data_IF_482905436537
#
_entry.id   IF_482905436537
#
_cell.length_a   1.000
_cell.length_b   1.000
_cell.length_c   1.000
_cell.angle_alpha   90.00
_cell.angle_beta   90.00
_cell.angle_gamma   90.00
#
_symmetry.space_group_name_H-M   'P 1'
#
loop_
_entity.id
_entity.type
_entity.pdbx_description
1 polymer ?
#
# COMPACT_ATOMS: atom_id res chain seq x y z
N UNK A 1 5.90 20.39 -14.53
CA UNK A 1 4.27 19.48 -14.69
C UNK A 1 3.40 20.00 -14.12
N UNK A 2 2.30 19.94 -15.02
CA UNK A 2 1.00 20.51 -13.72
C UNK A 2 0.23 20.05 -13.24
N UNK A 3 -0.24 20.59 -12.52
CA UNK A 3 -1.38 19.87 -11.30
C UNK A 3 -1.97 18.83 -12.07
N UNK A 4 -2.64 19.36 -13.15
CA UNK A 4 -3.73 18.11 -14.05
C UNK A 4 -2.75 17.16 -14.11
N UNK A 5 -1.83 17.19 -14.76
CA UNK A 5 -0.45 15.90 -15.34
C UNK A 5 -0.04 14.80 -13.96
N UNK A 6 -0.01 15.88 -12.92
CA UNK A 6 -0.13 14.87 -11.15
C UNK A 6 -1.02 14.02 -10.83
N UNK A 7 -2.30 14.81 -10.95
CA UNK A 7 -3.46 13.87 -10.79
C UNK A 7 -3.38 12.57 -11.65
N UNK A 8 -3.37 12.80 -12.81
CA UNK A 8 -3.35 11.39 -14.42
C UNK A 8 -1.86 10.81 -14.23
N UNK A 9 -0.85 11.32 -13.53
CA UNK A 9 0.40 10.21 -13.11
C UNK A 9 -0.30 9.46 -11.55
N UNK A 10 -0.54 10.25 -10.70
CA UNK A 10 -0.88 9.72 -9.51
C UNK A 10 -2.07 8.73 -9.87
N UNK A 11 -2.99 8.87 -10.00
CA UNK A 11 -4.37 8.07 -10.97
C UNK A 11 -3.97 6.82 -11.36
N UNK A 12 -2.46 7.10 -12.18
CA UNK A 12 -2.11 5.61 -12.63
C UNK A 12 -1.19 4.78 -12.02
N UNK A 13 -0.56 5.27 -11.07
CA UNK A 13 -0.42 4.59 -9.57
C UNK A 13 -1.37 3.47 -8.91
N UNK A 14 -2.24 5.03 -8.55
CA UNK A 14 -3.72 4.25 -8.05
C UNK A 14 -3.82 3.01 -8.61
N UNK A 15 -4.17 3.08 -9.99
CA UNK A 15 -4.66 1.70 -10.83
C UNK A 15 -3.87 0.41 -10.82
N UNK A 16 -2.68 0.84 -10.99
CA UNK A 16 -1.31 0.11 -10.50
C UNK A 16 -1.38 -0.98 -9.28
N UNK A 17 -1.61 -0.05 -8.57
CA UNK A 17 -1.64 -0.71 -6.75
C UNK A 17 -3.26 -1.70 -6.75
N UNK A 18 -4.30 -1.07 -7.17
CA UNK A 18 -5.59 -1.53 -7.40
C UNK A 18 -5.48 -3.15 -7.87
N UNK A 19 -5.21 -3.29 -8.99
CA UNK A 19 -4.41 -4.35 -9.78
C UNK A 19 -3.93 -5.54 -8.58
N UNK A 20 -3.16 -4.78 -8.07
CA UNK A 20 -2.54 -6.18 -6.90
C UNK A 20 -3.18 -6.18 -5.35
N UNK A 21 -4.09 -5.57 -5.16
CA UNK A 21 -5.00 -5.73 -3.97
C UNK A 21 -5.41 -7.57 -3.93
N UNK A 22 -5.48 -8.11 -3.10
CA UNK A 22 -5.51 -9.42 -2.14
C UNK A 22 -4.03 -10.08 -2.62
N UNK A 23 -2.84 -9.77 -3.55
CA UNK A 23 -1.89 -10.92 -3.35
C UNK A 23 -0.44 -9.62 -2.99
N UNK A 24 -0.83 -9.03 -2.35
CA UNK A 24 0.93 -8.30 -1.60
C UNK A 24 0.22 -8.22 -0.10
N UNK A 25 -0.37 -9.39 0.67
CA UNK A 25 -0.58 -9.66 1.83
C UNK A 25 1.03 -10.26 2.10
N UNK A 26 1.67 -10.18 3.86
CA UNK A 26 1.46 -9.11 4.54
C UNK A 26 1.29 -7.39 4.62
N UNK A 27 2.12 -6.85 3.43
CA UNK A 27 2.37 -5.55 3.08
C UNK A 27 1.10 -4.89 1.87
N UNK A 28 0.59 -3.51 2.33
CA UNK A 28 0.07 -2.83 1.50
C UNK A 28 0.74 -2.88 0.21
N UNK A 29 -0.91 -2.76 -0.89
CA UNK A 29 -0.58 -2.83 -2.43
C UNK A 29 -0.06 -1.06 -2.46
N UNK A 30 0.95 -1.00 -2.74
CA UNK A 30 1.51 0.14 -3.55
C UNK A 30 1.97 0.59 -4.84
N UNK A 31 1.37 2.09 -5.36
CA UNK A 31 1.98 1.62 -6.94
C UNK A 31 3.38 3.13 -6.82
N UNK A 32 3.60 2.54 -7.67
CA UNK A 32 5.00 3.76 -8.00
C UNK A 32 4.93 4.17 -9.44
N UNK A 33 5.00 5.19 -9.90
CA UNK A 33 4.98 5.84 -11.45
C UNK A 33 6.43 6.60 -11.36
N UNK A 34 7.28 6.78 -12.15
CA UNK A 34 8.45 7.28 -12.12
C UNK A 34 8.22 7.91 -13.61
N UNK A 35 8.20 9.39 -13.91
CA UNK A 35 8.20 10.25 -15.14
C UNK A 35 9.22 11.41 -15.27
N UNK A 36 9.78 11.10 -16.63
CA UNK A 36 10.74 12.26 -16.71
C UNK A 36 10.30 12.47 -18.22
N UNK A 37 10.83 13.92 -18.24
CA UNK A 37 10.16 15.24 -19.56
C UNK A 37 8.74 14.49 -20.05
N UNK A 38 7.55 14.20 -18.91
CA UNK A 38 6.63 13.46 -19.72
C UNK A 38 5.98 12.66 -20.14
N UNK A 39 7.14 11.89 -19.39
CA UNK A 39 7.09 10.43 -20.19
C UNK A 39 7.18 9.30 -18.82
N UNK A 40 6.53 8.06 -19.15
CA UNK A 40 6.85 7.03 -17.96
C UNK A 40 8.04 6.20 -18.10
N UNK A 41 9.02 6.66 -17.61
CA UNK A 41 10.36 5.34 -17.22
C UNK A 41 10.42 4.28 -16.47
N UNK A 42 9.39 4.44 -15.69
CA UNK A 42 9.54 2.85 -15.01
C UNK A 42 8.18 3.47 -14.29
N UNK A 43 7.15 1.50 -14.32
CA UNK A 43 5.37 1.35 -13.60
C UNK A 43 5.83 0.69 -12.83
N UNK A 44 5.45 0.24 -11.36
CA UNK A 44 5.80 -1.00 -10.28
C UNK A 44 4.29 -0.71 -9.53
N UNK A 45 4.04 -1.65 -9.24
CA UNK A 45 3.63 -2.13 -7.85
C UNK A 45 4.04 -3.17 -7.20
N UNK A 46 3.57 -2.83 -5.66
CA UNK A 46 3.98 -4.08 -4.30
C UNK A 46 3.84 -5.40 -5.41
N UNK A 47 5.09 -6.08 -5.79
CA UNK A 47 4.83 -7.73 -5.66
C UNK A 47 4.15 -8.74 -5.03
N UNK A 48 3.78 -9.55 -5.46
CA UNK A 48 2.82 -10.82 -4.72
C UNK A 48 3.75 -11.21 -3.32
N UNK A 49 2.81 -11.10 -2.40
CA UNK A 49 3.76 -11.87 -1.01
C UNK A 49 4.08 -10.65 -0.84
N UNK A 50 3.70 -9.79 -0.98
CA UNK A 50 4.39 -8.29 -0.25
C UNK A 50 5.84 -7.36 -0.23
N UNK A 51 6.46 -8.30 -1.45
CA UNK A 51 7.68 -7.96 -1.30
C UNK A 51 8.15 -8.28 -3.01
N UNK A 52 9.60 -7.22 -3.39
CA UNK A 52 9.51 -6.11 -3.29
C UNK A 52 8.46 -5.00 -3.40
N UNK A 53 8.77 -4.11 -2.77
CA UNK A 53 8.06 -3.01 -2.64
C UNK A 53 8.08 -1.98 -3.88
N UNK A 54 6.82 -1.34 -4.50
CA UNK A 54 6.53 -0.80 -5.92
C UNK A 54 8.16 0.24 -6.16
N UNK A 55 9.00 0.60 -5.13
CA UNK A 55 9.80 1.54 -5.42
C UNK A 55 10.70 1.09 -5.57
N UNK A 56 11.22 -0.10 -5.20
CA UNK A 56 12.16 -1.17 -5.28
C UNK A 56 12.06 -1.57 -6.49
N UNK A 57 10.94 -1.63 -6.90
CA UNK A 57 11.20 -2.17 -8.61
C UNK A 57 11.25 -0.97 -9.52
N UNK A 58 10.58 0.00 -9.35
CA UNK A 58 10.42 0.94 -10.26
C UNK A 58 12.03 1.91 -10.28
N UNK A 59 12.72 1.95 -9.63
CA UNK A 59 13.68 2.70 -9.51
C UNK A 59 14.87 1.92 -10.35
N UNK A 60 15.15 0.59 -9.95
CA UNK A 60 16.11 0.26 -10.81
C UNK A 60 15.83 -0.20 -12.43
N UNK A 61 14.46 -0.06 -12.81
CA UNK A 61 13.86 -0.53 -13.79
C UNK A 61 13.99 1.02 -14.94
N UNK A 62 14.14 1.89 -14.11
CA UNK A 62 14.09 3.49 -14.80
C UNK A 62 15.33 3.49 -15.41
N UNK A 63 16.58 3.23 -14.35
CA UNK A 63 17.92 3.14 -14.02
C UNK A 63 18.37 4.68 -14.37
N UNK A 64 19.49 5.01 -15.03
CA UNK A 64 19.69 6.26 -15.04
C UNK A 64 18.58 7.88 -15.26
N UNK A 65 17.66 7.22 -15.83
CA UNK A 65 16.57 8.41 -16.60
C UNK A 65 15.62 8.54 -15.14
N UNK A 66 16.03 7.60 -14.23
CA UNK A 66 15.39 8.32 -12.83
C UNK A 66 15.97 9.90 -12.55
N UNK A 67 17.38 9.75 -12.65
CA UNK A 67 17.28 11.46 -12.55
C UNK A 67 17.30 12.20 -12.94
N UNK A 68 16.94 13.59 -11.85
CA UNK A 68 16.02 14.65 -11.95
C UNK A 68 14.47 14.12 -12.62
N UNK A 69 14.29 13.19 -12.45
CA UNK A 69 12.72 12.55 -12.68
C UNK A 69 11.66 13.02 -11.73
N UNK A 70 10.46 12.83 -11.09
CA UNK A 70 9.38 12.78 -10.95
C UNK A 70 8.61 11.14 -10.31
N UNK A 71 8.36 10.81 -8.95
CA UNK A 71 8.34 9.74 -8.82
C UNK A 71 6.66 9.77 -8.15
N UNK A 72 5.55 9.51 -8.71
CA UNK A 72 4.44 9.40 -7.62
C UNK A 72 4.17 8.07 -7.17
N UNK A 73 3.94 8.51 -5.26
CA UNK A 73 3.53 7.05 -4.85
C UNK A 73 2.58 7.10 -4.11
N UNK A 74 1.75 6.13 -4.05
CA UNK A 74 0.56 5.92 -3.58
C UNK A 74 0.48 5.85 -2.29
N UNK A 75 1.67 5.48 -1.01
CA UNK A 75 2.01 5.65 -0.11
C UNK A 75 3.38 6.42 0.23
N UNK A 76 3.23 6.63 1.77
CA UNK A 76 4.45 7.41 2.00
C UNK A 76 5.93 5.97 1.63
N UNK A 77 6.65 6.53 0.85
CA UNK A 77 7.72 5.63 1.07
C UNK A 77 8.41 5.18 2.18
N UNK A 78 8.30 4.01 2.63
CA UNK A 78 9.16 3.88 4.41
C UNK A 78 10.62 4.40 4.32
N UNK A 79 10.91 4.96 5.92
CA UNK A 79 11.66 6.01 6.43
C UNK A 79 12.63 4.74 7.04
N UNK A 80 12.04 3.58 7.39
CA UNK A 80 13.29 2.71 7.93
C UNK A 80 12.42 1.20 7.49
N UNK A 81 13.12 0.36 7.75
CA UNK A 81 12.19 -1.60 7.94
C UNK A 81 12.90 -2.17 8.88
N UNK A 82 12.17 -2.80 9.42
CA UNK A 82 12.24 -3.99 10.63
C UNK A 82 13.23 -4.72 10.21
N UNK A 83 13.80 -5.02 9.31
CA UNK A 83 14.70 -5.69 8.76
C UNK A 83 15.89 -5.39 8.76
N UNK A 84 15.95 -3.64 9.09
CA UNK A 84 17.66 -2.82 8.49
C UNK A 84 17.70 -2.42 7.26
N UNK A 85 16.92 -3.85 6.26
CA UNK A 85 17.73 -3.01 5.10
C UNK A 85 16.98 -2.04 4.40
N UNK A 86 18.02 -1.48 3.28
CA UNK A 86 17.57 0.04 2.66
C UNK A 86 16.57 0.36 2.28
N UNK A 87 15.73 1.12 3.02
CA UNK A 87 14.04 1.84 2.35
C UNK A 87 13.69 2.19 1.22
N UNK A 88 12.61 2.64 1.10
CA UNK A 88 12.30 3.29 -0.13
C UNK A 88 13.00 4.86 -0.33
N UNK A 89 12.56 5.57 0.91
CA UNK A 89 12.86 6.62 0.97
C UNK A 89 14.83 6.65 0.04
N UNK A 90 15.44 6.13 0.94
CA UNK A 90 17.23 5.75 0.08
C UNK A 90 16.87 5.52 -1.28
N UNK A 91 16.19 4.41 -1.74
CA UNK A 91 16.00 4.33 -3.03
C UNK A 91 15.83 5.34 -4.09
N UNK A 92 15.01 6.14 -3.46
CA UNK A 92 14.40 7.22 -4.23
C UNK A 92 15.87 8.46 -4.33
N UNK A 93 16.01 8.59 -2.83
CA UNK A 93 17.02 9.73 -2.78
C UNK A 93 18.38 9.39 -3.44
N UNK A 94 18.59 8.15 -3.34
CA UNK A 94 20.08 7.89 -4.32
C UNK A 94 20.33 7.59 -5.50
N UNK A 95 18.78 7.05 -6.58
CA UNK A 95 18.46 7.23 -7.80
C UNK A 95 18.66 8.65 -8.41
N UNK A 96 18.25 9.94 -7.02
CA UNK A 96 18.68 10.88 -7.44
C UNK A 96 17.31 11.67 -8.56
N UNK A 97 15.93 10.82 -8.07
CA UNK A 97 14.92 11.41 -8.54
C UNK A 97 15.03 13.05 -8.24
N UNK A 98 14.28 14.19 -8.65
CA UNK A 98 14.10 15.58 -8.30
C UNK A 98 12.66 15.64 -7.12
N UNK A 99 11.95 14.75 -7.76
CA UNK A 99 10.62 15.02 -6.77
C UNK A 99 9.84 13.83 -6.60
N UNK A 100 8.97 14.52 -5.31
CA UNK A 100 7.97 13.01 -5.22
C UNK A 100 7.12 13.48 -4.28
N UNK A 101 6.01 12.86 -5.18
CA UNK A 101 4.41 13.40 -5.08
C UNK A 101 3.98 11.76 -4.31
N UNK A 102 3.54 12.25 -3.28
CA UNK A 102 2.39 11.08 -2.44
C UNK A 102 1.14 11.39 -2.65
N UNK A 103 0.29 10.21 -2.34
CA UNK A 103 -1.03 10.38 -2.31
C UNK A 103 -0.78 10.04 -0.86
N UNK A 104 -1.22 9.27 -0.13
CA UNK A 104 -1.45 8.55 1.38
C UNK A 104 -0.28 8.69 2.15
N UNK A 105 -0.39 9.34 3.26
CA UNK A 105 0.61 9.25 4.37
C UNK A 105 0.75 8.02 4.97
N UNK A 106 2.01 7.35 5.33
CA UNK A 106 1.80 5.77 6.57
C UNK A 106 1.60 6.42 7.79
N UNK A 107 0.99 5.76 8.86
CA UNK A 107 0.66 6.06 10.38
C UNK A 107 1.71 4.90 10.56
N UNK A 108 2.41 4.06 9.90
CA UNK A 108 2.86 2.86 10.56
C UNK A 108 4.68 3.66 11.07
N UNK A 109 5.22 3.03 11.98
CA UNK A 109 6.46 3.21 13.25
C UNK A 109 7.40 3.63 11.72
N UNK A 110 7.69 2.86 10.66
CA UNK A 110 8.16 2.69 9.42
C UNK A 110 8.61 3.79 8.45
N UNK A 111 7.34 4.35 8.89
CA UNK A 111 7.03 5.49 7.74
C UNK A 111 6.86 7.00 8.71
N UNK A 112 5.44 7.12 9.39
CA UNK A 112 4.83 8.58 10.02
C UNK A 112 5.81 9.35 9.80
N UNK A 113 5.87 9.53 8.45
CA UNK A 113 6.79 11.02 8.16
C UNK A 113 8.17 11.04 8.15
N UNK A 114 9.02 9.91 8.49
CA UNK A 114 10.51 9.27 8.67
C UNK A 114 10.68 9.31 6.89
N UNK A 115 9.83 8.88 6.01
CA UNK A 115 10.59 8.59 4.49
C UNK A 115 9.93 10.27 4.09
N UNK A 116 9.05 10.71 4.09
CA UNK A 116 9.12 12.43 3.68
C UNK A 116 10.11 13.32 4.67
N UNK A 117 10.56 12.90 5.68
CA UNK A 117 11.43 13.96 5.72
C UNK A 117 13.20 13.82 5.57
N UNK A 118 13.42 12.15 5.52
CA UNK A 118 14.63 11.72 4.53
C UNK A 118 14.70 12.52 3.47
N UNK A 119 14.09 12.18 2.50
CA UNK A 119 13.74 12.76 1.00
C UNK A 119 13.91 14.28 1.49
N UNK A 120 13.63 15.17 2.07
CA UNK A 120 13.54 16.23 2.02
C UNK A 120 14.88 16.57 2.42
N UNK A 121 15.08 16.10 3.88
CA UNK A 121 16.90 16.56 4.19
C UNK A 121 17.83 16.22 2.87
N UNK A 122 17.47 14.77 1.80
CA UNK A 122 18.26 14.92 0.54
C UNK A 122 17.86 15.86 -0.47
N UNK A 123 17.19 16.95 -0.24
CA UNK A 123 17.15 17.77 -0.98
C UNK A 123 16.18 17.32 -2.03
N UNK A 124 14.99 17.15 -1.95
CA UNK A 124 14.29 16.60 -3.17
C UNK A 124 13.18 17.29 -2.36
N UNK A 125 11.98 18.12 -3.71
CA UNK A 125 11.16 18.36 -3.83
C UNK A 125 10.02 17.40 -3.20
N UNK A 126 9.07 17.30 -2.15
CA UNK A 126 8.31 16.45 -1.85
C UNK A 126 6.53 17.03 -1.17
N UNK A 127 5.81 17.01 -2.24
CA UNK A 127 4.49 17.15 -2.12
C UNK A 127 3.42 15.90 -1.44
N UNK A 128 2.65 15.75 -0.23
CA UNK A 128 1.68 14.48 0.01
C UNK A 128 0.58 15.39 0.13
N UNK A 129 -0.56 13.93 -0.20
CA UNK A 129 -2.02 14.33 0.15
C UNK A 129 -2.39 14.54 -1.63
N UNK A 130 -2.27 14.30 -2.77
CA UNK A 130 -2.18 14.11 -3.59
C UNK A 130 -3.28 12.76 -4.45
N UNK A 131 -5.23 13.06 -4.09
CA UNK A 131 -5.50 11.92 -4.74
C UNK A 131 -5.46 11.17 -3.55
N UNK A 132 -5.45 11.90 -2.02
CA UNK A 132 -5.09 11.09 -0.85
C UNK A 132 -6.36 10.27 -0.53
N UNK A 133 -7.65 10.39 -1.00
CA UNK A 133 -9.21 10.04 -0.48
C UNK A 133 -9.53 8.77 -1.51
N UNK A 134 -8.72 8.53 -2.19
CA UNK A 134 -9.21 7.73 -3.79
C UNK A 134 -7.59 6.90 -3.44
N UNK A 135 -6.52 6.82 -2.42
CA UNK A 135 -5.26 6.07 -2.26
C UNK A 135 -6.15 5.67 -1.12
N UNK A 136 -6.40 5.84 0.06
CA UNK A 136 -6.97 5.69 1.41
C UNK A 136 -7.69 4.01 1.32
N UNK A 137 -8.20 3.69 0.20
CA UNK A 137 -9.34 2.58 0.05
C UNK A 137 -8.02 1.42 -0.39
N UNK A 138 -6.86 1.53 -0.63
CA UNK A 138 -6.07 0.66 -0.45
C UNK A 138 -5.50 0.01 0.25
N UNK A 139 -5.45 0.98 1.68
CA UNK A 139 -4.73 0.82 3.04
C UNK A 139 -5.99 0.44 3.89
N UNK A 140 -7.20 0.33 4.01
CA UNK A 140 -7.88 0.25 5.26
C UNK A 140 -7.66 -1.11 5.55
N UNK A 141 -7.70 -2.12 4.99
CA UNK A 141 -7.26 -3.66 5.75
C UNK A 141 -5.72 -3.48 6.23
N UNK A 142 -4.95 -2.72 5.76
CA UNK A 142 -3.85 -2.72 6.34
C UNK A 142 -3.51 -2.14 7.92
N UNK A 143 -4.33 -1.23 7.38
CA UNK A 143 -4.11 -0.31 8.68
C UNK A 143 -4.87 -0.66 9.70
N UNK A 144 -6.31 -1.14 9.32
CA UNK A 144 -7.21 -2.18 10.45
C UNK A 144 -6.65 -3.26 11.21
N UNK A 145 -5.61 -4.30 10.52
CA UNK A 145 -4.61 -5.79 10.93
C UNK A 145 -3.74 -4.32 11.92
N UNK A 146 -3.09 -3.36 11.31
CA UNK A 146 -1.73 -2.82 12.16
C UNK A 146 -2.57 -2.15 13.63
N UNK A 147 -3.97 -1.48 13.82
CA UNK A 147 -4.67 -1.60 14.76
C UNK A 147 -5.14 -2.35 15.25
N UNK A 148 -5.71 -3.66 15.44
CA UNK A 148 -6.66 -4.22 15.76
C UNK A 148 -5.82 -5.69 15.95
N UNK A 149 -4.31 -6.45 15.31
CA UNK A 149 -4.11 -7.49 15.32
C UNK A 149 -4.86 -8.11 14.11
N UNK A 150 -6.05 -8.01 13.43
CA UNK A 150 -7.11 -8.57 12.99
C UNK A 150 -7.01 -8.12 11.59
N UNK A 151 -7.83 -8.93 10.21
CA UNK A 151 -7.78 -8.77 9.17
C UNK A 151 -9.53 -7.80 9.10
N UNK A 152 -9.02 -7.12 8.28
CA UNK A 152 -10.79 -6.32 7.64
C UNK A 152 -11.36 -7.66 7.20
N UNK A 153 -13.06 -7.38 7.69
CA UNK A 153 -13.45 -8.35 7.19
C UNK A 153 -15.13 -7.91 6.47
N UNK A 154 -15.13 -8.14 5.59
CA UNK A 154 -16.32 -7.78 4.54
C UNK A 154 -16.96 -8.34 3.74
N UNK A 155 -18.59 -8.17 3.59
CA UNK A 155 -19.19 -9.45 2.49
C UNK A 155 -19.07 -8.77 1.02
N UNK A 156 -18.48 -10.34 -0.04
CA UNK A 156 -18.21 -9.85 -1.07
C UNK A 156 -18.91 -11.14 -1.68
N UNK A 157 -19.35 -11.14 -2.47
CA UNK A 157 -19.98 -12.26 -3.85
C UNK A 157 -18.52 -13.45 -4.05
N UNK A 158 -17.60 -12.60 -4.92
CA UNK A 158 -17.14 -12.85 -5.68
C UNK A 158 -14.87 -12.61 -4.78
N UNK A 159 -15.09 -11.87 -3.98
CA UNK A 159 -13.42 -11.90 -3.32
C UNK A 159 -12.86 -10.95 -3.94
N UNK A 160 -12.63 -10.25 -4.74
CA UNK A 160 -11.89 -9.74 -5.61
C UNK A 160 -11.49 -8.61 -4.76
N UNK A 161 -9.70 -8.73 -4.84
CA UNK A 161 -9.02 -7.48 -4.06
C UNK A 161 -9.35 -8.31 -2.20
N UNK A 162 -9.62 -9.23 -2.08
CA UNK A 162 -9.01 -9.55 -1.03
C UNK A 162 -7.81 -10.79 -0.99
N UNK A 163 -7.36 -10.88 0.18
CA UNK A 163 -6.38 -11.70 0.66
C UNK A 163 -7.17 -13.53 0.60
N UNK A 164 -7.77 -14.21 0.96
CA UNK A 164 -8.65 -14.98 1.49
C UNK A 164 -10.43 -15.15 1.62
N UNK A 165 -11.16 -15.58 1.37
CA UNK A 165 -12.27 -16.26 1.92
C UNK A 165 -12.40 -16.20 3.15
N UNK A 166 -12.63 -15.95 4.51
CA UNK A 166 -12.74 -16.35 5.76
C UNK A 166 -14.11 -17.22 5.62
N UNK A 167 -13.85 -18.23 6.42
CA UNK A 167 -14.29 -19.88 6.61
C UNK A 167 -14.50 -20.32 8.09
N UNK A 168 -15.30 -20.00 8.76
CA UNK A 168 -15.50 -20.43 10.22
C UNK A 168 -14.80 -22.00 10.77
N UNK A 169 -13.97 -22.35 11.99
CA UNK A 169 -13.35 -23.52 12.19
C UNK A 169 -14.43 -23.99 13.63
N UNK A 170 -14.53 -25.34 13.18
CA UNK A 170 -14.98 -26.05 14.13
C UNK A 170 -14.65 -26.60 15.46
N UNK A 171 -12.85 -25.65 15.54
CA UNK A 171 -11.95 -25.95 16.48
C UNK A 171 -11.71 -24.49 17.36
N UNK A 172 -12.05 -22.82 16.67
CA UNK A 172 -11.73 -22.02 17.28
C UNK A 172 -13.19 -21.13 17.15
N UNK A 173 -13.54 -20.08 17.77
CA UNK A 173 -14.51 -19.31 17.64
C UNK A 173 -14.04 -18.12 16.67
N UNK A 174 -14.93 -17.46 16.11
CA UNK A 174 -14.10 -16.66 15.29
C UNK A 174 -13.54 -15.81 15.26
N UNK A 175 -13.38 -14.86 16.63
CA UNK A 175 -12.49 -13.83 16.69
C UNK A 175 -10.62 -14.49 16.93
N UNK A 176 -10.96 -15.62 17.32
CA UNK A 176 -9.75 -16.32 17.50
C UNK A 176 -9.33 -16.84 15.90
N UNK A 177 -10.12 -17.25 15.26
CA UNK A 177 -9.24 -17.52 14.05
C UNK A 177 -9.34 -16.07 12.66
N UNK A 178 -10.02 -15.14 13.69
CA UNK A 178 -9.62 -13.82 12.58
C UNK A 178 -8.23 -13.32 13.28
N UNK A 179 -7.87 -13.27 14.50
CA UNK A 179 -6.88 -13.45 15.46
C UNK A 179 -5.77 -14.45 14.78
N UNK A 180 -5.73 -15.32 14.29
CA UNK A 180 -4.69 -16.46 13.71
C UNK A 180 -4.32 -15.87 12.30
N UNK A 181 -5.56 -15.64 11.29
CA UNK A 181 -5.38 -14.82 10.30
C UNK A 181 -4.64 -13.50 10.04
N UNK A 182 -4.75 -12.47 11.20
CA UNK A 182 -3.82 -11.34 11.30
C UNK A 182 -2.82 -11.57 12.07
N UNK A 183 -2.45 -12.67 12.46
CA UNK A 183 -0.89 -13.13 12.98
C UNK A 183 -0.01 -13.97 11.42
N UNK A 184 -0.69 -14.58 10.63
CA UNK A 184 -0.32 -14.88 9.85
C UNK A 184 -0.27 -13.89 8.37
N UNK A 185 -0.66 -12.83 8.73
CA UNK A 185 -0.63 -11.42 7.57
C UNK A 185 -1.44 -10.93 6.84
N UNK A 186 -2.65 -12.16 7.04
CA UNK A 186 -3.85 -11.84 6.07
C UNK A 186 -4.70 -10.11 6.46
N UNK A 187 -4.72 -9.05 5.83
CA UNK A 187 -5.10 -7.53 5.96
C UNK A 187 -6.44 -7.26 5.12
N UNK A 188 -6.93 -8.57 4.32
CA UNK A 188 -8.29 -8.12 4.24
C UNK A 188 -9.02 -9.27 3.51
N UNK A 189 -10.05 -10.12 4.45
CA UNK A 189 -10.56 -11.43 4.18
C UNK A 189 -12.19 -10.93 4.11
N UNK A 190 -12.89 -11.86 3.31
CA UNK A 190 -14.06 -11.99 2.37
C UNK A 190 -15.26 -13.08 3.14
N UNK A 191 -15.89 -12.46 3.42
CA UNK A 191 -17.37 -13.56 3.31
C UNK A 191 -18.82 -13.46 2.45
N UNK A 192 -19.07 -14.25 1.71
CA UNK A 192 -20.54 -14.54 1.62
C UNK A 192 -21.83 -13.80 2.46
N UNK A 193 -22.71 -13.59 1.41
CA UNK A 193 -24.30 -12.76 2.49
C UNK A 193 -23.98 -14.35 3.40
N UNK A 194 -24.96 -14.04 4.08
CA UNK A 194 -25.92 -15.44 4.88
C UNK A 194 -25.38 -15.11 6.33
N UNK A 195 -25.80 -16.68 6.92
CA UNK A 195 -25.68 -16.55 8.54
C UNK A 195 -23.88 -16.48 9.29
N UNK A 196 -22.89 -16.76 8.00
CA UNK A 196 -21.55 -16.45 8.67
C UNK A 196 -20.99 -14.82 8.93
N UNK A 197 -22.07 -13.95 7.65
CA UNK A 197 -21.85 -12.92 7.69
C UNK A 197 -22.61 -11.77 8.92
N UNK A 198 -23.86 -12.72 8.89
CA UNK A 198 -24.84 -12.41 10.47
C UNK A 198 -24.00 -12.01 11.64
N UNK A 199 -23.78 -13.83 11.78
CA UNK A 199 -22.63 -14.14 13.34
C UNK A 199 -21.43 -13.10 13.24
N UNK A 200 -20.91 -12.66 12.28
CA UNK A 200 -19.68 -11.84 12.84
C UNK A 200 -20.09 -10.09 12.74
N UNK A 201 -21.43 -9.95 12.02
CA UNK A 201 -21.62 -8.65 12.28
C UNK A 201 -21.99 -8.03 13.88
N UNK A 202 -22.82 -9.38 14.55
CA UNK A 202 -23.50 -9.57 16.03
C UNK A 202 -22.15 -9.39 16.93
N UNK A 203 -21.61 -10.16 16.39
CA UNK A 203 -20.14 -9.78 17.41
C UNK A 203 -19.00 -9.01 16.97
N UNK A 204 -19.55 -7.57 15.73
CA UNK A 204 -18.75 -6.81 15.75
C UNK A 204 -17.77 -6.85 14.99
N UNK A 205 -17.66 -8.18 14.08
CA UNK A 205 -16.42 -8.64 13.81
C UNK A 205 -16.37 -8.49 12.05
N UNK A 206 -17.79 -7.86 11.89
CA UNK A 206 -18.06 -7.43 10.33
C UNK A 206 -17.38 -6.14 10.32
N UNK A 207 -16.33 -5.50 9.91
CA UNK A 207 -16.10 -3.98 9.91
C UNK A 207 -16.68 -3.28 8.56
N UNK A 208 -17.37 -2.34 9.15
CA UNK A 208 -18.07 -1.54 8.87
C UNK A 208 -17.73 -0.27 7.31
#
# INVERSE_FOLDING_TARGET
MSAAEDAGWMQRAIDLAKARMGETWPNPSVGCVIVKDGVVVAEEATAPGGRPHAEEQAVPEAGDAARGATAYVTLEPCGARSSGRKSCSHFLSEAGVARVVVAAVDPSPFAAGRGVERLRKAGLEVETGLLADEASVLYEGYLHRVETGRPMVRISEHGKGFDARFAASAKADLATELNRLGEAGYTRVWVGPGELAEALAEQGLLTA
#
